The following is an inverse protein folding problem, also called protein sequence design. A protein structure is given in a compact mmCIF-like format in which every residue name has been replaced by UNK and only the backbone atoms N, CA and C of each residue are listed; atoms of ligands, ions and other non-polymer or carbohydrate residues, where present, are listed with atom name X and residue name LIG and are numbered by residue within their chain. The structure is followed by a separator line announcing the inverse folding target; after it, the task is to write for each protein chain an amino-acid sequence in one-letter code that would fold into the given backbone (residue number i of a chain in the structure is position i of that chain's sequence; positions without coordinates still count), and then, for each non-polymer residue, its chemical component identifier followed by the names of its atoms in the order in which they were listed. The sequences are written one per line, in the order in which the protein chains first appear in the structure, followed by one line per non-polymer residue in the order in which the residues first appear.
data_IF_147724456748
#
_entry.id   IF_147724456748
#
_cell.length_a   1.000
_cell.length_b   1.000
_cell.length_c   1.000
_cell.angle_alpha   90.00
_cell.angle_beta   90.00
_cell.angle_gamma   90.00
#
_symmetry.space_group_name_H-M   'P 1'
#
loop_
_entity.id
_entity.type
_entity.pdbx_description
1 polymer ?
#
# COMPACT_ATOMS: atom_id res chain seq x y z
N UNK A 1 -13.03 12.94 -0.47
CA UNK A 1 -11.85 12.82 -0.72
C UNK A 1 -11.21 12.66 0.79
N UNK A 2 -10.76 11.50 1.47
CA UNK A 2 -10.35 11.43 2.67
C UNK A 2 -8.90 11.28 3.38
N UNK A 3 -8.75 11.80 4.52
CA UNK A 3 -7.49 11.76 4.95
C UNK A 3 -7.39 11.02 6.36
N UNK A 4 -6.37 9.84 6.14
CA UNK A 4 -6.11 9.29 7.75
C UNK A 4 -5.15 9.44 8.33
N UNK A 5 -5.01 9.50 9.51
CA UNK A 5 -3.43 9.76 10.35
C UNK A 5 -3.10 8.81 10.52
N UNK A 6 -1.70 8.61 10.69
CA UNK A 6 -0.94 7.57 11.55
C UNK A 6 -0.11 7.82 12.38
N UNK A 7 0.43 7.19 13.10
CA UNK A 7 1.27 7.39 13.78
C UNK A 7 2.92 6.83 13.45
N UNK A 8 4.27 7.97 13.15
CA UNK A 8 5.04 7.44 12.31
C UNK A 8 5.96 6.90 14.10
N UNK A 9 7.16 5.74 14.05
CA UNK A 9 7.29 5.63 12.23
C UNK A 9 6.67 4.95 11.60
N UNK A 10 6.37 4.95 10.26
CA UNK A 10 5.31 4.27 9.98
C UNK A 10 6.46 3.84 8.17
N UNK A 11 7.06 2.31 8.35
CA UNK A 11 7.23 1.98 6.85
C UNK A 11 6.78 1.42 5.79
N UNK A 12 6.20 2.75 5.23
CA UNK A 12 5.53 2.14 3.89
C UNK A 12 6.02 0.99 3.00
N UNK A 13 7.50 1.57 2.44
CA UNK A 13 7.75 0.74 1.58
C UNK A 13 8.06 -0.99 1.69
N UNK A 14 8.18 -1.02 3.31
CA UNK A 14 8.12 -2.52 3.47
C UNK A 14 6.95 -3.21 3.26
N UNK A 15 5.62 -2.11 4.04
CA UNK A 15 4.28 -2.81 4.29
C UNK A 15 3.82 -3.19 2.46
N UNK A 16 4.06 -1.72 1.91
CA UNK A 16 3.97 -2.15 -0.01
C UNK A 16 4.54 -3.23 -0.71
N UNK A 17 5.86 -3.32 0.10
CA UNK A 17 6.32 -4.62 -0.75
C UNK A 17 5.78 -6.03 -0.18
N UNK A 18 5.50 -6.07 0.93
CA UNK A 18 4.45 -7.28 1.54
C UNK A 18 3.25 -7.35 0.63
N UNK A 19 2.73 -6.44 0.23
CA UNK A 19 1.30 -6.25 -0.07
C UNK A 19 1.53 -6.50 -2.21
N UNK A 20 2.44 -6.03 -2.76
CA UNK A 20 2.99 -6.18 -3.80
C UNK A 20 2.97 -7.87 -4.04
N UNK A 21 4.00 -8.72 -3.11
CA UNK A 21 4.11 -9.97 -2.84
C UNK A 21 2.82 -10.95 -3.20
N UNK A 22 2.01 -10.77 -2.59
CA UNK A 22 0.43 -10.99 -2.49
C UNK A 22 -1.07 -10.70 -3.73
N UNK A 23 0.12 -9.55 -4.31
CA UNK A 23 -1.37 -8.57 -4.94
C UNK A 23 -1.61 -9.83 -5.83
N UNK A 24 -3.04 -9.66 -6.33
CA UNK A 24 -4.25 -10.63 -7.56
C UNK A 24 -3.84 -9.69 -8.53
N UNK A 25 -3.57 -10.06 -9.50
CA UNK A 25 -3.22 -9.24 -10.97
C UNK A 25 -4.71 -9.17 -11.29
N UNK A 26 -5.11 -8.14 -11.35
CA UNK A 26 -6.32 -7.73 -11.69
C UNK A 26 -7.77 -7.50 -10.92
N UNK A 27 -7.08 -7.69 -9.48
CA UNK A 27 -8.14 -7.33 -9.00
C UNK A 27 -7.55 -5.70 -7.73
N UNK A 28 -5.87 -6.28 -7.17
CA UNK A 28 -5.14 -5.29 -6.68
C UNK A 28 -4.21 -4.78 -7.28
N UNK A 29 -3.85 -3.49 -7.72
CA UNK A 29 -2.76 -2.97 -8.01
C UNK A 29 -1.52 -1.85 -6.88
N UNK A 30 -0.77 -2.49 -6.88
CA UNK A 30 0.13 -1.99 -5.50
C UNK A 30 1.30 -1.08 -6.49
N UNK A 31 1.47 0.39 -6.28
CA UNK A 31 2.11 1.06 -7.08
C UNK A 31 3.17 1.61 -5.78
N UNK A 32 4.30 2.30 -6.15
CA UNK A 32 5.56 2.43 -4.76
C UNK A 32 4.80 3.92 -4.18
N UNK A 33 3.90 4.55 -4.73
CA UNK A 33 3.29 5.33 -3.63
C UNK A 33 1.94 5.51 -3.43
N UNK A 34 1.47 4.54 -4.06
CA UNK A 34 0.17 4.39 -3.56
C UNK A 34 -0.40 2.72 -3.63
N UNK A 35 -2.00 2.16 -2.96
CA UNK A 35 -2.42 0.95 -3.03
C UNK A 35 -3.61 0.99 -3.17
N UNK A 36 -4.30 0.99 -4.74
CA UNK A 36 -5.75 0.70 -5.31
C UNK A 36 -6.18 -0.47 -5.09
N UNK A 37 -7.30 -0.62 -4.02
CA UNK A 37 -8.13 -1.83 -3.72
C UNK A 37 -8.95 -1.96 -5.69
#
# INVERSE_FOLDING_TARGET
MYTLNWQPPYDWSWMLGFLAARAVSGVETVAEDYLCP
#
